data_IF_482627444528
#
_entry.id   IF_482627444528
#
_cell.length_a   1.000
_cell.length_b   1.000
_cell.length_c   1.000
_cell.angle_alpha   90.00
_cell.angle_beta   90.00
_cell.angle_gamma   90.00
#
_symmetry.space_group_name_H-M   'P 1'
#
loop_
_entity.id
_entity.type
_entity.pdbx_description
1 polymer ?
#
# COMPACT_ATOMS: atom_id res chain seq x y z
N UNK A 1 -5.75 23.69 -15.98
CA UNK A 1 -4.52 24.48 -15.32
C UNK A 1 -3.54 23.29 -15.15
N UNK A 2 -2.11 23.83 -15.37
CA UNK A 2 -1.26 23.01 -15.40
C UNK A 2 -0.96 22.28 -14.13
N UNK A 3 -0.69 21.45 -13.71
CA UNK A 3 -0.78 20.40 -12.45
C UNK A 3 0.12 19.83 -12.31
N UNK A 4 1.57 20.45 -11.68
CA UNK A 4 2.57 18.70 -11.29
C UNK A 4 2.65 18.23 -9.89
N UNK A 5 2.27 17.37 -9.76
CA UNK A 5 1.97 16.08 -8.85
C UNK A 5 3.35 14.98 -8.58
N UNK A 6 3.65 14.48 -7.64
CA UNK A 6 5.20 14.38 -7.31
C UNK A 6 3.98 12.63 -6.76
N UNK A 7 4.30 11.48 -8.07
CA UNK A 7 3.19 10.65 -7.62
C UNK A 7 4.85 9.11 -8.04
N UNK A 8 4.89 8.54 -6.39
CA UNK A 8 5.65 7.38 -6.60
C UNK A 8 7.15 7.65 -7.01
N UNK A 9 7.35 8.85 -6.49
CA UNK A 9 8.57 9.25 -6.47
C UNK A 9 9.07 9.61 -7.51
N UNK A 10 7.87 10.58 -8.66
CA UNK A 10 8.30 11.10 -10.09
C UNK A 10 7.48 12.42 -9.75
N UNK A 11 8.37 13.08 -10.43
CA UNK A 11 7.12 14.35 -10.74
C UNK A 11 6.28 14.01 -11.96
N UNK A 12 5.32 14.39 -12.20
CA UNK A 12 4.20 14.15 -13.23
C UNK A 12 3.67 15.67 -13.56
N UNK A 13 3.39 16.17 -14.80
CA UNK A 13 2.78 17.16 -14.97
C UNK A 13 1.65 16.85 -16.08
N UNK A 14 0.44 17.41 -15.58
CA UNK A 14 -0.48 17.61 -16.76
C UNK A 14 -1.24 18.84 -16.86
N UNK A 15 -2.22 18.84 -17.93
CA UNK A 15 -3.56 19.98 -18.16
C UNK A 15 -4.84 19.42 -17.46
N UNK A 16 -4.74 19.60 -16.13
CA UNK A 16 -6.09 19.63 -14.95
C UNK A 16 -7.07 20.39 -15.26
N UNK A 17 -8.26 20.21 -15.12
CA UNK A 17 -9.47 20.96 -14.73
C UNK A 17 -9.56 21.18 -13.66
N UNK A 18 -9.35 22.39 -12.82
CA UNK A 18 -9.80 22.43 -11.18
C UNK A 18 -10.50 21.85 -10.41
N UNK A 19 -11.88 21.46 -10.98
CA UNK A 19 -12.60 20.40 -10.17
C UNK A 19 -12.39 18.81 -9.88
N UNK A 20 -11.37 18.47 -11.20
CA UNK A 20 -11.32 16.91 -11.21
C UNK A 20 -10.70 16.55 -9.98
N UNK A 21 -11.53 15.71 -9.37
CA UNK A 21 -10.93 14.82 -8.01
C UNK A 21 -9.24 13.99 -8.99
N UNK A 22 -8.45 13.62 -7.22
CA UNK A 22 -7.10 12.84 -7.63
C UNK A 22 -7.60 11.68 -8.21
N UNK A 23 -8.84 10.89 -7.81
CA UNK A 23 -9.14 9.99 -8.28
C UNK A 23 -8.79 10.23 -10.30
N UNK A 24 -9.96 10.72 -10.41
CA UNK A 24 -9.80 11.04 -11.77
C UNK A 24 -8.55 11.04 -12.88
N UNK A 25 -7.87 12.02 -12.25
CA UNK A 25 -6.55 12.47 -12.53
C UNK A 25 -5.38 11.44 -12.60
N UNK A 26 -5.36 10.43 -11.50
CA UNK A 26 -4.54 9.25 -11.53
C UNK A 26 -4.96 8.30 -12.91
N UNK A 27 -6.25 8.52 -12.84
CA UNK A 27 -6.68 7.08 -13.98
C UNK A 27 -6.83 7.97 -15.19
N UNK A 28 -7.13 9.08 -15.53
CA UNK A 28 -7.34 9.80 -16.97
C UNK A 28 -5.80 10.16 -17.55
N UNK A 29 -5.25 10.65 -16.65
CA UNK A 29 -4.31 11.80 -17.24
C UNK A 29 -3.20 11.18 -16.54
N UNK A 30 -2.77 10.65 -15.83
CA UNK A 30 -1.58 9.92 -15.37
C UNK A 30 -1.15 8.49 -15.55
N UNK A 31 -2.47 7.62 -16.20
CA UNK A 31 -2.63 6.57 -16.69
C UNK A 31 -2.51 5.23 -15.42
N UNK A 32 -2.61 5.66 -14.02
CA UNK A 32 -2.53 4.60 -12.88
C UNK A 32 -4.19 4.23 -12.84
N UNK A 33 -4.25 2.73 -13.29
CA UNK A 33 -5.57 2.51 -13.26
C UNK A 33 -5.77 1.41 -11.85
N UNK A 34 -4.92 1.04 -11.45
CA UNK A 34 -5.02 0.24 -9.54
C UNK A 34 -5.70 1.37 -8.56
N UNK A 35 -5.73 2.21 -9.05
CA UNK A 35 -6.54 3.28 -8.32
C UNK A 35 -7.80 2.96 -8.29
N UNK A 36 -8.86 2.37 -7.86
CA UNK A 36 -10.21 1.61 -8.46
C UNK A 36 -11.26 2.96 -8.32
N UNK A 37 -12.07 3.35 -9.08
CA UNK A 37 -13.64 4.19 -8.66
C UNK A 37 -14.83 3.53 -8.22
N UNK A 38 -14.89 3.70 -7.01
CA UNK A 38 -16.23 2.68 -6.52
C UNK A 38 -17.39 3.45 -6.36
N UNK A 39 -17.57 4.23 -5.20
CA UNK A 39 -18.75 4.91 -4.99
C UNK A 39 -18.75 6.29 -5.22
N UNK A 40 -17.31 7.04 -5.30
CA UNK A 40 -16.95 8.28 -5.69
C UNK A 40 -17.27 9.24 -4.70
N UNK A 41 -18.01 8.73 -3.19
CA UNK A 41 -18.32 9.84 -2.35
C UNK A 41 -17.60 9.18 -0.92
N UNK A 42 -16.60 8.57 -1.01
CA UNK A 42 -16.09 8.56 -0.01
C UNK A 42 -16.00 7.31 0.83
N UNK A 43 -16.99 6.27 0.56
CA UNK A 43 -17.35 5.34 2.11
C UNK A 43 -17.10 4.10 1.76
N UNK A 44 -16.34 3.31 0.02
CA UNK A 44 -16.13 2.42 0.14
C UNK A 44 -14.47 1.36 0.00
N UNK A 45 -13.44 2.73 0.17
CA UNK A 45 -12.59 2.71 0.40
C UNK A 45 -11.13 2.16 -1.16
N UNK A 46 -12.07 2.15 -1.66
CA UNK A 46 -11.34 1.03 -3.61
C UNK A 46 -10.45 2.33 -3.86
N UNK A 47 -10.61 3.62 -3.98
CA UNK A 47 -9.67 4.55 -4.68
C UNK A 47 -8.88 5.45 -3.41
N UNK A 48 -8.63 4.41 -2.05
CA UNK A 48 -7.02 4.81 -1.33
C UNK A 48 -5.95 4.75 -1.72
N UNK A 49 -5.64 6.24 -2.00
CA UNK A 49 -4.13 6.26 -1.95
C UNK A 49 -3.64 6.82 -0.88
N UNK A 50 -2.19 6.77 -0.48
CA UNK A 50 -1.24 7.47 0.39
C UNK A 50 -0.94 8.78 -0.61
N UNK A 51 -1.47 10.03 1.07
CA UNK A 51 -0.91 11.27 0.07
C UNK A 51 0.39 11.45 1.73
N UNK A 52 1.81 11.93 1.63
CA UNK A 52 2.89 11.75 2.74
C UNK A 52 2.76 10.36 3.31
N UNK A 53 2.29 9.41 2.99
CA UNK A 53 2.15 8.07 4.20
C UNK A 53 0.92 7.74 4.80
N UNK A 54 -0.08 9.06 4.72
CA UNK A 54 -1.27 8.95 5.63
C UNK A 54 -2.14 8.03 3.97
N UNK A 55 -3.18 7.02 4.54
CA UNK A 55 -4.27 7.01 3.53
C UNK A 55 -5.48 7.91 3.58
N UNK A 56 -5.62 8.06 1.89
CA UNK A 56 -6.72 9.50 1.67
C UNK A 56 -7.13 8.85 0.90
N UNK A 57 -8.72 8.81 0.52
CA UNK A 57 -9.79 9.08 -0.09
C UNK A 57 -9.63 9.98 -1.81
N UNK A 58 -8.60 9.31 -2.81
CA UNK A 58 -8.82 10.10 -3.79
C UNK A 58 -10.18 11.02 -4.29
N UNK A 59 -11.07 10.19 -4.05
CA UNK A 59 -12.27 10.62 -4.75
C UNK A 59 -12.75 12.00 -3.82
N UNK A 60 -12.25 12.37 -2.74
CA UNK A 60 -12.77 13.50 -1.90
C UNK A 60 -11.84 14.37 -2.25
N UNK A 61 -10.53 14.21 -2.99
CA UNK A 61 -9.72 15.29 -2.60
C UNK A 61 -9.40 15.52 -4.50
N UNK A 62 -9.70 16.92 -4.62
CA UNK A 62 -9.26 17.36 -6.37
C UNK A 62 -7.73 18.07 -6.08
N UNK A 63 -7.11 17.03 -7.18
CA UNK A 63 -5.88 16.72 -8.41
C UNK A 63 -4.89 18.00 -7.72
N UNK A 64 -5.92 19.01 -7.52
CA UNK A 64 -4.76 20.62 -7.20
C UNK A 64 -4.67 21.21 -5.98
N UNK A 65 -5.32 20.37 -5.12
CA UNK A 65 -5.32 20.51 -3.87
C UNK A 65 -3.96 19.25 -2.84
N UNK A 66 -3.52 18.20 -3.68
CA UNK A 66 -2.33 17.72 -3.83
C UNK A 66 -1.15 18.15 -4.30
N UNK A 67 -1.10 19.56 -4.93
CA UNK A 67 0.15 19.76 -5.36
C UNK A 67 1.14 19.68 -3.82
N UNK A 68 2.29 19.86 -4.49
CA UNK A 68 3.36 19.60 -3.45
C UNK A 68 3.56 18.48 -2.33
N UNK A 69 2.70 17.60 -2.44
CA UNK A 69 2.58 16.29 -1.46
C UNK A 69 3.08 15.17 -2.41
N UNK A 70 3.22 14.10 -1.65
CA UNK A 70 4.19 12.94 -2.25
C UNK A 70 2.96 11.75 -2.55
N UNK A 71 2.39 11.71 -3.27
CA UNK A 71 1.45 10.76 -3.68
C UNK A 71 1.68 9.18 -3.94
N UNK A 72 1.39 8.07 -2.96
CA UNK A 72 2.05 7.20 -3.72
C UNK A 72 0.54 5.97 -3.96
N UNK A 73 0.71 5.49 -4.85
CA UNK A 73 -0.39 4.52 -5.40
C UNK A 73 -0.29 2.83 -5.79
N UNK A 74 -1.20 1.94 -5.76
CA UNK A 74 -0.78 0.91 -5.52
C UNK A 74 0.54 0.30 -6.60
N UNK A 75 1.01 1.09 -7.48
CA UNK A 75 1.80 0.48 -8.71
C UNK A 75 3.24 1.22 -7.95
N UNK A 76 3.07 2.02 -7.12
CA UNK A 76 4.76 2.56 -6.56
C UNK A 76 5.11 1.67 -5.15
N UNK A 77 3.99 0.17 -5.01
CA UNK A 77 4.34 -0.71 -3.58
C UNK A 77 5.49 -1.53 -3.72
N UNK A 78 5.17 -1.60 -5.51
CA UNK A 78 6.48 -2.87 -6.02
C UNK A 78 7.77 -2.25 -6.21
N UNK A 79 9.01 -2.85 -5.79
CA UNK A 79 10.51 -2.61 -5.68
C UNK A 79 10.94 -2.57 -7.05
N UNK A 80 10.41 -3.05 -8.24
CA UNK A 80 10.65 -3.18 -9.42
C UNK A 80 9.80 -3.58 -10.06
N UNK A 81 10.00 -3.69 -11.50
CA UNK A 81 8.53 -4.17 -12.24
C UNK A 81 8.83 -5.79 -12.20
N UNK A 82 7.63 -6.09 -12.08
CA UNK A 82 7.02 -7.72 -11.76
C UNK A 82 7.45 -8.70 -10.73
N UNK A 83 8.20 -7.54 -9.73
CA UNK A 83 8.03 -7.35 -8.27
C UNK A 83 7.36 -7.56 -7.35
N UNK A 84 7.13 -7.99 -6.51
CA UNK A 84 5.88 -7.62 -5.47
C UNK A 84 6.48 -7.48 -3.81
N UNK A 85 5.88 -6.07 -3.28
CA UNK A 85 6.39 -5.55 -2.43
C UNK A 85 5.86 -6.85 -0.87
N UNK A 86 6.34 -6.94 -0.17
CA UNK A 86 6.37 -7.80 1.02
C UNK A 86 4.49 -7.71 1.07
N UNK A 87 3.62 -7.07 1.42
CA UNK A 87 2.65 -6.92 2.08
C UNK A 87 1.61 -7.37 0.41
N UNK A 88 2.08 -7.15 -0.71
CA UNK A 88 1.38 -7.50 -1.90
C UNK A 88 1.89 -9.03 -2.01
N UNK A 89 3.06 -9.30 -2.12
CA UNK A 89 2.79 -10.83 -1.64
C UNK A 89 2.57 -11.41 -0.72
N UNK A 90 2.20 -10.86 0.45
CA UNK A 90 1.10 -11.79 1.59
C UNK A 90 -0.35 -11.82 1.12
N UNK A 91 -0.88 -10.59 0.67
CA UNK A 91 -1.91 -10.95 -0.07
C UNK A 91 -2.12 -12.08 -0.57
N UNK A 92 -0.82 -12.46 -1.75
CA UNK A 92 -1.19 -13.63 -2.81
C UNK A 92 -0.93 -14.45 -1.89
N UNK A 93 -0.16 -15.06 -1.48
CA UNK A 93 0.48 -16.51 -0.75
C UNK A 93 -1.27 -16.75 0.60
N UNK A 94 -1.75 -15.78 0.96
CA UNK A 94 -2.84 -15.93 2.12
C UNK A 94 -4.01 -15.58 1.39
N UNK A 95 -4.44 -15.35 -0.14
CA UNK A 95 -5.40 -15.48 -0.71
C UNK A 95 -6.29 -14.40 0.00
N UNK A 96 -5.54 -13.27 0.20
CA UNK A 96 -5.83 -11.80 1.28
C UNK A 96 -7.21 -11.21 -0.19
N UNK A 97 -7.36 -11.42 -1.38
CA UNK A 97 -8.43 -10.85 -2.21
C UNK A 97 -9.16 -12.37 -3.27
N UNK A 98 -10.26 -11.78 -3.54
CA UNK A 98 -10.91 -12.95 -5.09
C UNK A 98 -11.46 -11.68 -6.20
N UNK A 99 -11.78 -10.73 -5.85
CA UNK A 99 -12.21 -10.44 -7.37
C UNK A 99 -11.27 -9.13 -7.29
N UNK A 100 -10.49 -8.61 -6.44
CA UNK A 100 -9.29 -7.73 -6.56
C UNK A 100 -9.77 -6.42 -6.62
N UNK A 101 -11.08 -6.03 -6.90
CA UNK A 101 -11.50 -4.50 -6.73
C UNK A 101 -11.13 -3.95 -5.55
N UNK A 102 -11.31 -4.30 -4.46
CA UNK A 102 -11.26 -3.91 -3.16
C UNK A 102 -9.36 -3.88 -2.71
N UNK A 103 -8.89 -4.73 -3.04
CA UNK A 103 -7.35 -4.69 -3.02
C UNK A 103 -5.94 -4.10 -2.66
N UNK A 104 -6.27 -2.80 -4.43
CA UNK A 104 -5.06 -1.99 -4.08
C UNK A 104 -5.29 -0.99 -3.12
N UNK A 105 -6.54 -0.39 -2.18
CA UNK A 105 -7.05 0.82 -1.26
C UNK A 105 -6.78 -0.55 -0.10
N UNK A 106 -6.70 -2.00 -0.12
CA UNK A 106 -6.98 -2.80 1.41
C UNK A 106 -5.13 -2.35 1.74
N UNK A 107 -4.71 -2.72 0.39
CA UNK A 107 -3.02 -2.53 0.79
C UNK A 107 -2.30 -1.80 1.19
N UNK A 108 -2.80 -0.74 0.57
CA UNK A 108 -2.35 0.77 0.91
C UNK A 108 -2.75 1.47 2.13
N UNK A 109 -3.88 0.93 2.72
CA UNK A 109 -4.55 0.68 4.18
C UNK A 109 -3.59 0.69 5.26
N UNK A 110 -3.38 -0.65 5.05
CA UNK A 110 -2.34 -2.06 6.04
C UNK A 110 -1.06 -1.83 5.48
N UNK A 111 -0.84 -1.35 4.29
CA UNK A 111 0.82 -0.48 4.10
C UNK A 111 1.05 0.54 5.18
N UNK A 112 -0.36 1.63 5.10
CA UNK A 112 0.38 2.89 5.96
C UNK A 112 0.26 2.25 7.51
N UNK A 113 -0.22 1.27 7.89
CA UNK A 113 -0.20 0.63 9.26
C UNK A 113 1.07 -0.14 9.48
N UNK A 114 1.75 -1.34 8.77
CA UNK A 114 2.74 -1.34 8.81
C UNK A 114 4.19 -0.11 8.58
N UNK A 115 4.04 0.97 7.84
CA UNK A 115 5.04 1.55 8.52
C UNK A 115 5.00 2.53 9.85
N UNK A 116 4.12 1.95 10.82
CA UNK A 116 3.75 3.15 12.08
C UNK A 116 4.56 1.88 12.73
N UNK A 117 3.95 0.44 12.32
CA UNK A 117 3.95 -0.85 13.62
C UNK A 117 4.81 -1.88 12.55
N UNK A 118 5.29 -3.04 12.98
CA UNK A 118 5.87 -4.42 12.41
C UNK A 118 4.85 -5.36 13.75
N UNK A 119 4.61 -5.06 14.41
CA UNK A 119 3.50 -6.09 15.01
C UNK A 119 2.12 -5.36 15.88
N UNK A 120 1.59 -5.05 15.03
CA UNK A 120 0.06 -4.58 14.67
C UNK A 120 -0.84 -5.98 15.42
N UNK A 121 -1.77 -5.61 16.67
CA UNK A 121 -2.89 -6.45 17.02
C UNK A 121 -3.69 -6.94 15.94
N UNK A 122 -4.56 -8.05 16.18
CA UNK A 122 -5.45 -7.92 15.32
C UNK A 122 -6.23 -6.55 14.89
N UNK A 123 -7.02 -6.19 16.65
CA UNK A 123 -7.64 -4.92 16.47
C UNK A 123 -7.29 -3.66 16.03
N UNK A 124 -5.52 -3.72 16.04
CA UNK A 124 -5.13 -2.75 15.28
C UNK A 124 -5.44 -2.59 13.66
N UNK A 125 -5.30 -3.98 12.97
CA UNK A 125 -5.14 -4.41 11.63
C UNK A 125 -6.45 -4.43 10.84
N UNK A 126 -7.85 -4.48 11.58
CA UNK A 126 -9.01 -4.12 11.53
C UNK A 126 -9.65 -2.29 11.79
N UNK A 127 -8.72 -2.06 12.55
CA UNK A 127 -9.04 -0.91 12.92
C UNK A 127 -8.49 0.13 11.29
N UNK A 128 -7.22 -0.10 11.16
CA UNK A 128 -6.91 0.20 9.97
C UNK A 128 -7.62 -0.31 8.26
N UNK A 129 -8.02 -0.95 8.61
CA UNK A 129 -8.84 -1.67 7.29
C UNK A 129 -10.24 -1.11 7.24
N UNK A 130 -10.64 -0.71 8.23
CA UNK A 130 -12.25 -0.56 8.48
C UNK A 130 -13.33 0.26 7.92
N UNK A 131 -12.09 1.16 7.26
CA UNK A 131 -12.41 2.33 6.15
C UNK A 131 -13.06 1.58 4.55
N UNK A 132 -12.64 0.05 4.09
CA UNK A 132 -12.33 -0.16 2.92
C UNK A 132 -13.11 -1.55 2.71
N UNK A 133 -14.24 -0.98 1.87
CA UNK A 133 -15.40 -2.09 1.91
C UNK A 133 -14.72 -3.56 0.69
N UNK A 134 -14.59 -4.63 1.61
CA UNK A 134 -14.71 -6.25 0.50
C UNK A 134 -16.22 -6.97 0.33
N UNK A 135 -16.47 -7.14 -0.48
CA UNK A 135 -17.79 -7.89 -0.53
C UNK A 135 -17.47 -9.54 -0.48
N UNK A 136 -16.43 -10.12 -0.76
CA UNK A 136 -15.99 -11.22 -1.33
C UNK A 136 -15.52 -11.90 -0.22
N UNK A 137 -14.31 -11.87 0.64
CA UNK A 137 -13.71 -12.21 1.36
C UNK A 137 -13.97 -12.92 2.86
N UNK A 138 -15.18 -11.75 3.47
CA UNK A 138 -15.20 -11.42 4.46
C UNK A 138 -14.13 -11.47 5.42
N UNK A 139 -13.01 -10.32 5.15
CA UNK A 139 -12.05 -9.93 5.92
C UNK A 139 -11.00 -11.04 6.85
N UNK A 140 -11.32 -11.99 6.73
CA UNK A 140 -10.84 -13.06 7.61
C UNK A 140 -9.06 -13.36 7.11
N UNK A 141 -9.19 -13.45 5.38
CA UNK A 141 -7.61 -13.68 5.21
C UNK A 141 -7.03 -12.56 5.01
N UNK A 142 -7.59 -11.22 4.28
CA UNK A 142 -7.12 -9.56 4.53
C UNK A 142 -6.49 -9.63 5.89
N UNK A 143 -7.28 -10.12 6.81
CA UNK A 143 -6.66 -9.41 8.39
C UNK A 143 -4.93 -10.67 8.42
N UNK A 144 -5.09 -11.90 7.75
CA UNK A 144 -4.00 -12.42 7.97
C UNK A 144 -2.99 -12.85 7.11
N UNK A 145 -3.41 -11.95 5.60
CA UNK A 145 -2.61 -11.17 4.56
C UNK A 145 -1.53 -10.12 5.53
N UNK A 146 -2.49 -9.27 6.51
CA UNK A 146 -1.81 -8.06 6.73
C UNK A 146 -0.52 -8.51 8.05
N UNK A 147 -1.00 -9.60 8.75
CA UNK A 147 -0.44 -10.18 10.16
C UNK A 147 1.17 -10.79 9.51
N UNK A 148 0.72 -11.25 7.92
CA UNK A 148 1.87 -12.07 7.28
C UNK A 148 3.20 -11.38 7.57
N UNK A 149 2.32 -9.81 6.62
CA UNK A 149 3.43 -9.55 5.81
C UNK A 149 4.02 -8.87 7.14
N UNK A 150 3.50 -8.36 8.46
CA UNK A 150 3.91 -7.88 9.73
C UNK A 150 5.03 -9.16 10.20
N UNK A 151 4.84 -10.13 10.35
CA UNK A 151 6.10 -10.96 10.43
C UNK A 151 6.80 -11.15 9.61
N UNK A 152 7.08 -11.09 8.18
CA UNK A 152 7.98 -10.56 7.79
C UNK A 152 8.73 -9.91 7.57
N UNK A 153 8.24 -8.48 7.78
CA UNK A 153 8.62 -7.15 7.68
C UNK A 153 9.74 -7.60 9.22
N UNK A 154 8.92 -8.00 10.71
CA UNK A 154 9.78 -8.16 11.53
C UNK A 154 11.29 -9.19 11.57
N UNK A 155 10.60 -9.97 11.12
CA UNK A 155 11.79 -11.11 10.45
C UNK A 155 13.44 -10.38 9.88
N UNK A 156 12.81 -9.45 8.68
CA UNK A 156 13.42 -8.82 8.09
C UNK A 156 14.57 -7.95 8.83
N UNK A 157 13.86 -6.90 9.72
CA UNK A 157 14.53 -6.05 10.29
C UNK A 157 15.17 -6.81 11.82
N UNK A 158 15.29 -8.30 11.79
CA UNK A 158 15.82 -8.68 13.63
C UNK A 158 17.23 -8.72 12.48
N UNK A 159 18.40 -8.25 13.58
CA UNK A 159 20.11 -8.53 13.00
C UNK A 159 19.66 -9.70 12.82
N UNK A 160 20.82 -10.78 11.74
CA UNK A 160 20.77 -12.13 12.10
C UNK A 160 22.07 -12.25 13.36
N UNK A 161 22.04 -13.30 13.89
CA UNK A 161 22.85 -13.48 15.12
C UNK A 161 24.44 -13.84 14.16
N UNK A 162 24.83 -13.35 14.47
CA UNK A 162 26.38 -13.22 14.31
C UNK A 162 26.41 -14.70 14.34
N UNK A 163 27.07 -15.57 13.25
CA UNK A 163 27.34 -17.42 13.06
C UNK A 163 28.58 -16.82 13.33
N UNK A 164 29.28 -17.13 15.06
CA UNK A 164 30.69 -17.14 15.70
C UNK A 164 31.97 -17.82 14.34
N UNK A 165 32.20 -17.20 13.28
CA UNK A 165 32.54 -18.35 12.46
C UNK A 165 34.35 -18.10 12.81
N UNK A 166 35.00 -17.94 14.03
CA UNK A 166 35.94 -18.37 14.70
C UNK A 166 36.00 -19.33 15.70
N UNK A 167 35.36 -20.96 15.32
CA UNK A 167 36.37 -21.74 16.34
C UNK A 167 37.25 -22.17 15.73
N UNK A 168 39.04 -22.23 16.49
CA UNK A 168 39.80 -22.50 15.58
C UNK A 168 39.47 -24.08 15.17
N UNK A 169 40.26 -24.58 14.14
CA UNK A 169 40.59 -26.29 13.93
C UNK A 169 41.32 -26.42 14.70
N UNK A 170 41.21 -27.04 15.55
CA UNK A 170 42.47 -28.40 16.63
C UNK A 170 42.87 -29.12 15.46
N UNK A 171 43.72 -29.20 14.83
CA UNK A 171 44.58 -30.31 14.54
C UNK A 171 44.86 -31.23 15.65
N UNK A 172 44.21 -32.47 15.30
CA UNK A 172 44.83 -33.82 15.80
C UNK A 172 46.22 -34.22 15.34
N UNK A 173 47.25 -34.15 16.19
CA UNK A 173 47.99 -34.74 16.27
C UNK A 173 48.17 -36.53 16.39
#
# INVERSE_FOLDING_TARGET
MKVDLRINGTVRSADIEPRKTLLDALRENFLLNGTHAGCEHGVCGACTVLVDGEPVRSCLLFAVQADGYEITTIEGLAPAPGELSVIQDAFCETHGLQCGYCTPGMILAAHALLQHTVTPTREDIVEAISGNICRCTGYGQIVEAVQFAADRLRKANTPRPHHDADKPVVEAK
#
